data_IF_863327136886
#
_entry.id   IF_863327136886
#
_cell.length_a   1.000
_cell.length_b   1.000
_cell.length_c   1.000
_cell.angle_alpha   90.00
_cell.angle_beta   90.00
_cell.angle_gamma   90.00
#
_symmetry.space_group_name_H-M   'P 1'
#
loop_
_entity.id
_entity.type
_entity.pdbx_description
1 polymer ?
#
# COMPACT_ATOMS: atom_id res chain seq x y z
N UNK A 1 -9.30 12.45 25.19
CA UNK A 1 -9.04 11.32 23.91
C UNK A 1 -8.93 11.88 22.74
N UNK A 2 -8.15 11.21 21.57
CA UNK A 2 -8.05 11.72 20.00
C UNK A 2 -8.82 10.99 18.93
N UNK A 3 -10.51 11.77 18.90
CA UNK A 3 -11.49 11.65 18.66
C UNK A 3 -11.19 12.03 16.69
N UNK A 4 -11.17 10.86 15.96
CA UNK A 4 -11.31 11.70 15.08
C UNK A 4 -12.70 11.12 13.99
N UNK A 5 -13.69 12.08 13.90
CA UNK A 5 -15.19 12.07 13.26
C UNK A 5 -14.99 11.48 11.30
N UNK A 6 -15.37 10.24 11.14
CA UNK A 6 -15.16 10.01 9.76
C UNK A 6 -16.71 9.85 9.09
N UNK A 7 -16.88 9.94 7.76
CA UNK A 7 -17.98 9.40 7.16
C UNK A 7 -17.35 8.28 6.71
N UNK A 8 -18.19 7.24 6.70
CA UNK A 8 -17.56 5.72 6.10
C UNK A 8 -18.31 6.27 4.87
N UNK A 9 -17.24 5.37 3.62
CA UNK A 9 -17.31 5.12 2.33
C UNK A 9 -18.31 3.80 2.17
N UNK A 10 -19.35 4.18 1.65
CA UNK A 10 -20.28 3.10 0.90
C UNK A 10 -20.02 2.97 -0.47
N UNK A 11 -19.54 3.90 -1.46
CA UNK A 11 -19.71 3.46 -2.60
C UNK A 11 -18.30 4.37 -3.23
N UNK A 12 -17.72 4.07 -4.37
CA UNK A 12 -16.54 4.50 -5.12
C UNK A 12 -17.34 6.14 -5.81
N UNK A 13 -18.57 6.07 -6.31
CA UNK A 13 -18.98 7.55 -6.24
C UNK A 13 -18.86 8.72 -5.10
N UNK A 14 -18.71 8.31 -3.92
CA UNK A 14 -18.20 9.17 -2.92
C UNK A 14 -16.94 9.78 -3.10
N UNK A 15 -16.47 9.05 -3.23
CA UNK A 15 -15.08 9.78 -3.91
C UNK A 15 -14.50 10.53 -4.99
N UNK A 16 -15.80 10.88 -5.43
CA UNK A 16 -16.25 11.52 -6.94
C UNK A 16 -17.43 12.85 -7.29
N UNK A 17 -17.62 12.96 -5.85
CA UNK A 17 -18.49 13.99 -5.16
C UNK A 17 -19.60 15.05 -6.70
N UNK A 18 -18.54 15.53 -7.45
CA UNK A 18 -18.12 16.79 -8.40
C UNK A 18 -18.97 15.66 -9.71
N UNK A 19 -19.52 14.74 -9.76
CA UNK A 19 -19.90 13.96 -10.71
C UNK A 19 -21.00 13.78 -10.38
N UNK A 20 -21.20 12.96 -9.51
CA UNK A 20 -22.57 12.82 -8.65
C UNK A 20 -23.53 13.58 -7.50
N UNK A 21 -23.50 14.79 -8.26
CA UNK A 21 -24.67 15.65 -7.05
C UNK A 21 -25.56 15.38 -6.32
N UNK A 22 -26.46 15.66 -5.79
CA UNK A 22 -28.06 15.24 -5.61
C UNK A 22 -28.38 15.97 -5.82
N UNK A 23 -29.86 15.43 -6.19
CA UNK A 23 -31.13 16.42 -7.22
C UNK A 23 -32.64 15.90 -6.39
N UNK A 24 -32.18 16.61 -5.00
CA UNK A 24 -33.13 15.69 -4.08
C UNK A 24 -34.69 16.10 -4.37
N UNK A 25 -35.01 17.48 -5.12
CA UNK A 25 -36.12 18.07 -5.86
C UNK A 25 -35.98 17.64 -7.04
N UNK A 26 -35.47 16.77 -7.91
CA UNK A 26 -34.92 17.15 -9.19
C UNK A 26 -34.88 17.70 -10.28
N UNK A 27 -35.19 18.97 -10.06
CA UNK A 27 -34.89 20.43 -10.48
C UNK A 27 -33.82 20.97 -10.04
N UNK A 28 -33.19 20.98 -8.71
CA UNK A 28 -32.12 21.91 -8.47
C UNK A 28 -31.18 20.64 -7.82
N UNK A 29 -29.47 21.04 -8.53
CA UNK A 29 -28.59 20.09 -7.77
C UNK A 29 -28.02 21.14 -6.88
N UNK A 30 -27.79 20.15 -5.67
CA UNK A 30 -27.12 21.04 -4.46
C UNK A 30 -25.50 20.27 -4.61
N UNK A 31 -24.78 21.54 -4.85
CA UNK A 31 -23.03 21.31 -4.90
C UNK A 31 -22.37 21.15 -3.71
N UNK A 32 -22.16 19.64 -3.34
CA UNK A 32 -21.36 18.79 -2.27
C UNK A 32 -20.32 18.65 -2.62
N UNK A 33 -19.36 19.05 -3.52
CA UNK A 33 -17.94 18.96 -3.69
C UNK A 33 -17.30 18.80 -2.19
N UNK A 34 -17.62 19.48 -1.37
CA UNK A 34 -16.89 19.74 -0.54
C UNK A 34 -17.07 18.31 0.79
N UNK A 35 -18.14 17.43 0.60
CA UNK A 35 -17.98 16.57 1.38
C UNK A 35 -17.29 15.24 0.67
N UNK A 36 -16.67 15.17 0.04
CA UNK A 36 -15.87 14.00 -0.02
C UNK A 36 -15.11 13.39 1.52
N UNK A 37 -15.01 12.18 1.13
CA UNK A 37 -14.48 10.99 2.70
C UNK A 37 -13.23 11.91 2.95
N UNK A 38 -14.07 12.55 4.22
CA UNK A 38 -12.89 13.41 5.16
C UNK A 38 -12.84 12.53 6.24
N UNK A 39 -12.11 12.53 7.35
CA UNK A 39 -11.03 12.51 6.31
C UNK A 39 -10.15 12.17 5.80
N UNK A 40 -9.93 10.93 5.18
CA UNK A 40 -8.97 9.60 4.49
C UNK A 40 -8.18 10.55 3.62
N UNK A 41 -9.07 11.31 2.69
CA UNK A 41 -8.53 12.02 1.21
C UNK A 41 -7.64 13.16 2.04
N UNK A 42 -7.87 13.57 2.72
CA UNK A 42 -7.25 15.25 3.10
C UNK A 42 -5.93 14.74 3.89
N UNK A 43 -6.07 14.02 5.12
CA UNK A 43 -4.70 13.66 5.93
C UNK A 43 -3.45 12.96 4.62
N UNK A 44 -3.65 12.02 3.27
CA UNK A 44 -2.53 12.10 2.95
C UNK A 44 -1.80 12.96 2.11
N UNK A 45 -2.79 14.22 1.48
CA UNK A 45 -2.41 15.48 0.96
C UNK A 45 -1.69 16.53 2.52
N UNK A 46 -1.92 16.38 3.56
CA UNK A 46 -1.30 17.17 4.46
C UNK A 46 0.00 16.47 4.91
N UNK A 47 -0.56 15.04 4.68
CA UNK A 47 1.04 14.18 4.86
C UNK A 47 2.27 14.90 3.54
N UNK A 48 1.61 14.78 1.99
CA UNK A 48 2.47 15.41 1.42
C UNK A 48 2.86 16.65 1.21
N UNK A 49 2.12 17.25 2.09
CA UNK A 49 2.69 18.83 2.02
C UNK A 49 3.53 19.28 3.24
N UNK A 50 3.55 18.34 4.71
CA UNK A 50 4.52 17.67 5.20
C UNK A 50 5.91 17.39 4.93
N UNK A 51 5.56 16.20 4.17
CA UNK A 51 6.79 16.11 3.06
C UNK A 51 8.02 17.02 2.29
N UNK A 52 6.73 17.98 1.69
CA UNK A 52 7.57 18.88 0.88
C UNK A 52 8.23 20.07 1.69
N UNK A 53 7.19 20.41 2.86
CA UNK A 53 7.91 21.22 3.77
C UNK A 53 9.21 21.01 4.67
N UNK A 54 9.29 19.46 4.53
CA UNK A 54 10.15 18.75 5.34
C UNK A 54 11.69 19.22 4.76
N UNK A 55 11.57 19.01 3.00
CA UNK A 55 12.47 18.92 1.94
C UNK A 55 12.03 20.02 1.72
N UNK A 56 12.03 21.13 1.92
CA UNK A 56 12.85 22.82 1.63
C UNK A 56 13.08 23.19 3.24
N UNK A 57 12.69 22.70 4.50
CA UNK A 57 13.96 23.57 5.49
C UNK A 57 14.54 22.32 6.12
N UNK A 58 14.26 21.08 6.46
CA UNK A 58 15.13 20.53 7.07
C UNK A 58 16.32 19.58 5.83
N UNK A 59 16.14 19.50 4.74
CA UNK A 59 17.10 18.68 3.96
C UNK A 59 17.96 19.74 3.38
N UNK A 60 18.19 21.01 3.00
CA UNK A 60 18.85 21.49 2.81
C UNK A 60 19.99 22.31 4.10
N UNK A 61 19.41 22.38 5.61
CA UNK A 61 19.86 22.44 6.68
C UNK A 61 20.88 21.07 6.55
N UNK A 62 20.80 19.94 6.31
CA UNK A 62 20.86 18.74 6.57
C UNK A 62 21.95 18.45 5.35
N UNK A 63 21.94 18.89 4.53
CA UNK A 63 23.03 18.84 3.14
C UNK A 63 24.65 19.81 3.15
N UNK A 64 24.08 20.96 3.94
CA UNK A 64 25.16 22.08 3.90
C UNK A 64 25.87 21.89 4.92
N UNK A 65 25.20 20.84 5.98
CA UNK A 65 26.24 20.96 7.25
C UNK A 65 26.73 19.57 7.24
N UNK A 66 26.40 18.35 6.45
CA UNK A 66 26.79 16.81 6.93
C UNK A 66 27.28 16.24 5.17
N UNK A 67 26.76 16.76 4.23
CA UNK A 67 27.08 16.48 2.93
C UNK A 67 27.81 17.27 1.93
N UNK A 68 28.36 18.46 2.52
CA UNK A 68 29.31 19.59 1.60
C UNK A 68 28.34 19.58 0.46
N UNK A 69 26.86 19.70 0.37
CA UNK A 69 26.30 19.90 -0.75
C UNK A 69 25.59 18.94 -2.15
N UNK A 70 26.58 17.77 -1.58
CA UNK A 70 26.00 16.48 -2.46
C UNK A 70 24.42 16.15 -2.09
N UNK A 71 23.60 15.95 -3.16
CA UNK A 71 22.33 15.98 -3.33
C UNK A 71 21.29 16.96 -3.90
N UNK A 72 21.81 17.92 -4.64
CA UNK A 72 20.78 18.91 -5.19
C UNK A 72 19.63 17.88 -6.31
N UNK A 73 20.24 17.12 -6.85
CA UNK A 73 19.39 16.78 -8.17
C UNK A 73 18.22 16.17 -7.09
N UNK A 74 18.22 15.56 -6.23
CA UNK A 74 17.39 14.54 -5.17
C UNK A 74 16.39 15.03 -4.18
N UNK A 75 16.52 17.00 -4.60
CA UNK A 75 15.71 17.62 -3.86
C UNK A 75 14.82 18.07 -4.99
N UNK A 76 15.23 18.44 -6.34
CA UNK A 76 14.81 18.68 -7.61
C UNK A 76 13.63 17.42 -7.95
N UNK A 77 13.94 15.92 -7.74
CA UNK A 77 13.54 15.03 -8.22
C UNK A 77 11.98 14.71 -6.90
N UNK A 78 12.47 15.22 -6.11
CA UNK A 78 11.54 15.16 -4.78
C UNK A 78 10.33 16.18 -4.88
N UNK A 79 10.48 17.20 -5.52
CA UNK A 79 10.09 18.89 -5.42
C UNK A 79 8.95 18.41 -6.98
N UNK A 80 9.65 18.14 -8.05
CA UNK A 80 9.00 17.27 -8.92
C UNK A 80 7.30 16.26 -8.74
N UNK A 81 7.96 15.07 -7.99
CA UNK A 81 7.30 13.48 -7.88
C UNK A 81 6.57 14.38 -6.50
N UNK A 82 6.44 15.28 -5.39
CA UNK A 82 5.67 15.06 -4.58
C UNK A 82 4.02 15.55 -5.22
N UNK A 83 4.19 16.79 -5.70
CA UNK A 83 3.41 17.13 -6.50
C UNK A 83 2.34 17.00 -7.08
N UNK A 84 3.12 15.84 -7.93
CA UNK A 84 2.65 14.63 -9.35
C UNK A 84 1.78 13.28 -8.37
N UNK A 85 2.55 12.99 -7.20
CA UNK A 85 2.16 12.23 -6.67
C UNK A 85 0.60 12.22 -6.08
N UNK A 86 0.47 13.95 -5.53
CA UNK A 86 -0.68 15.02 -5.04
C UNK A 86 -1.58 14.97 -5.91
N UNK A 87 -0.99 15.11 -7.10
CA UNK A 87 -2.26 14.91 -8.16
C UNK A 87 -2.99 13.89 -9.00
N UNK A 88 -1.77 12.92 -8.57
CA UNK A 88 -2.43 11.55 -9.15
C UNK A 88 -3.57 11.03 -7.92
N UNK A 89 -2.99 10.56 -6.79
CA UNK A 89 -3.56 10.72 -5.61
C UNK A 89 -4.76 11.46 -5.28
N UNK A 90 -5.23 12.38 -5.85
CA UNK A 90 -6.20 13.62 -6.00
C UNK A 90 -7.23 13.25 -6.91
N UNK A 91 -6.29 12.80 -8.17
CA UNK A 91 -7.66 12.50 -9.38
C UNK A 91 -7.86 10.58 -9.13
N UNK A 92 -7.47 9.49 -8.19
CA UNK A 92 -7.20 8.74 -8.29
C UNK A 92 -7.57 8.37 -6.83
N UNK A 93 -8.01 8.84 -5.97
CA UNK A 93 -7.84 7.92 -4.71
C UNK A 93 -8.66 6.99 -4.41
N UNK A 94 -10.22 7.28 -4.97
CA UNK A 94 -11.39 6.15 -4.96
C UNK A 94 -10.74 4.70 -5.45
N UNK A 95 -10.33 4.91 -6.65
CA UNK A 95 -9.60 3.77 -7.57
C UNK A 95 -8.22 2.92 -6.44
N UNK A 96 -7.56 4.26 -5.83
CA UNK A 96 -6.67 3.60 -5.30
C UNK A 96 -7.13 2.49 -4.17
N UNK A 97 -7.34 3.42 -3.16
CA UNK A 97 -8.13 2.84 -2.23
C UNK A 97 -9.04 1.30 -2.07
N UNK A 98 -10.05 1.57 -2.89
CA UNK A 98 -10.72 0.50 -3.28
C UNK A 98 -10.37 -0.58 -3.82
N UNK A 99 -8.55 -0.55 -4.67
CA UNK A 99 -8.24 -1.40 -5.17
C UNK A 99 -6.92 -2.24 -4.56
N UNK A 100 -6.33 -0.79 -3.23
CA UNK A 100 -4.94 -1.24 -2.68
C UNK A 100 -5.11 -2.64 -1.64
N UNK A 101 -6.17 -3.15 -1.27
CA UNK A 101 -6.13 -4.48 -0.48
C UNK A 101 -6.04 -5.68 -1.74
N UNK A 102 -6.81 -5.68 -2.49
CA UNK A 102 -6.17 -6.30 -3.63
C UNK A 102 -5.04 -6.46 -4.18
N UNK A 103 -4.53 -5.31 -4.22
CA UNK A 103 -3.11 -5.30 -5.01
C UNK A 103 -2.20 -5.64 -4.61
N UNK A 104 -2.33 -4.79 -3.01
CA UNK A 104 -1.14 -5.86 -1.86
C UNK A 104 -1.02 -7.12 -2.40
N UNK A 105 -2.07 -7.66 -2.00
CA UNK A 105 -2.66 -9.47 -1.93
C UNK A 105 -1.97 -10.15 -3.24
N UNK A 106 -2.51 -10.19 -4.23
CA UNK A 106 -1.80 -10.37 -5.59
C UNK A 106 -0.21 -9.74 -5.51
N UNK A 107 0.39 -8.77 -5.12
CA UNK A 107 1.49 -8.59 -5.19
C UNK A 107 2.42 -9.23 -3.89
N UNK A 108 2.17 -9.55 -3.19
CA UNK A 108 2.77 -9.98 -1.64
C UNK A 108 2.80 -11.75 -2.33
N UNK A 109 1.83 -12.26 -3.29
CA UNK A 109 2.30 -13.66 -3.19
C UNK A 109 2.97 -13.75 -4.28
N UNK A 110 2.79 -13.03 -5.51
CA UNK A 110 4.00 -12.97 -6.70
C UNK A 110 4.91 -12.74 -6.56
N UNK A 111 5.48 -11.36 -5.79
CA UNK A 111 6.34 -11.21 -5.21
C UNK A 111 7.30 -12.77 -4.04
N UNK A 112 6.39 -13.15 -3.17
CA UNK A 112 7.15 -13.75 -2.56
C UNK A 112 7.79 -15.39 -3.42
N UNK A 113 6.57 -15.78 -4.42
CA UNK A 113 6.70 -16.79 -5.63
C UNK A 113 7.94 -16.30 -6.32
N UNK A 114 8.17 -15.06 -6.61
CA UNK A 114 9.49 -14.60 -7.44
C UNK A 114 10.43 -14.95 -6.93
N UNK A 115 10.65 -14.26 -5.52
CA UNK A 115 11.84 -14.12 -4.53
C UNK A 115 12.52 -16.03 -4.33
N UNK A 116 11.40 -16.42 -4.10
CA UNK A 116 11.73 -18.23 -3.21
C UNK A 116 12.06 -18.79 -5.00
N UNK A 117 12.03 -18.43 -5.92
CA UNK A 117 12.14 -19.20 -7.03
C UNK A 117 13.47 -18.29 -7.47
N UNK A 118 13.80 -16.91 -7.65
CA UNK A 118 15.03 -16.71 -7.58
C UNK A 118 16.31 -16.97 -7.22
N UNK A 119 15.49 -17.22 -5.84
CA UNK A 119 17.08 -17.60 -4.76
C UNK A 119 16.73 -19.28 -4.95
N UNK A 120 16.19 -20.04 -5.62
CA UNK A 120 16.30 -21.35 -5.77
C UNK A 120 15.46 -22.60 -4.53
N UNK A 121 14.63 -21.90 -3.79
CA UNK A 121 14.45 -22.33 -2.85
C UNK A 121 13.94 -23.76 -3.17
N UNK A 122 14.49 -25.12 -2.25
CA UNK A 122 13.44 -25.80 -2.33
C UNK A 122 12.77 -26.68 -1.43
N UNK A 123 13.77 -26.79 -0.07
CA UNK A 123 13.06 -26.64 1.59
C UNK A 123 13.15 -25.71 2.41
N UNK A 124 12.43 -26.56 3.13
CA UNK A 124 12.51 -25.47 4.66
C UNK A 124 13.98 -25.25 4.87
N UNK A 125 14.91 -26.18 5.05
CA UNK A 125 15.73 -26.33 5.57
C UNK A 125 17.25 -25.00 4.69
N UNK A 126 16.56 -24.88 3.58
CA UNK A 126 17.05 -23.94 2.30
C UNK A 126 17.02 -22.64 2.71
N UNK A 127 15.47 -22.39 3.38
CA UNK A 127 14.75 -21.74 3.38
C UNK A 127 15.44 -21.02 4.88
N UNK A 128 16.30 -21.59 5.78
CA UNK A 128 16.04 -21.34 7.08
C UNK A 128 17.93 -21.23 6.95
N UNK A 129 18.82 -21.60 6.19
CA UNK A 129 20.18 -21.19 5.89
C UNK A 129 20.48 -20.17 5.44
N UNK A 130 19.08 -19.60 4.85
CA UNK A 130 19.53 -18.09 3.85
C UNK A 130 18.95 -16.95 4.70
N UNK A 131 19.56 -16.44 5.80
CA UNK A 131 19.13 -15.43 6.51
C UNK A 131 18.57 -14.22 5.98
N UNK A 132 19.35 -13.41 5.18
CA UNK A 132 19.05 -12.53 4.08
C UNK A 132 17.75 -12.77 4.14
N UNK A 133 17.41 -13.92 2.97
CA UNK A 133 16.00 -14.25 2.53
C UNK A 133 14.76 -13.95 3.52
N UNK A 134 14.59 -15.12 4.97
CA UNK A 134 14.13 -14.53 6.07
C UNK A 134 13.31 -13.76 6.28
N UNK A 135 14.59 -12.90 6.52
CA UNK A 135 13.97 -11.13 6.68
C UNK A 135 13.61 -10.53 5.60
N UNK A 136 13.70 -10.13 4.37
CA UNK A 136 12.69 -10.33 2.96
C UNK A 136 11.10 -10.70 2.78
N UNK A 137 11.28 -12.48 3.33
CA UNK A 137 10.02 -12.69 3.54
C UNK A 137 8.99 -12.69 4.40
N UNK A 138 9.53 -12.64 5.91
CA UNK A 138 8.94 -11.83 7.04
C UNK A 138 8.44 -10.10 6.28
N UNK A 139 9.18 -9.66 5.89
CA UNK A 139 7.99 -8.02 5.11
C UNK A 139 7.10 -8.66 4.46
N UNK A 140 7.16 -9.77 3.14
CA UNK A 140 6.21 -9.93 2.59
C UNK A 140 5.14 -10.66 3.65
N UNK A 141 5.12 -11.52 4.31
CA UNK A 141 4.26 -12.32 5.43
C UNK A 141 3.48 -10.74 6.40
N UNK A 142 4.56 -9.56 6.28
CA UNK A 142 3.74 -7.94 6.90
C UNK A 142 2.78 -7.82 5.88
N UNK A 143 3.54 -7.48 4.65
CA UNK A 143 2.92 -7.34 3.84
C UNK A 143 1.39 -7.84 3.34
N UNK A 144 1.05 -9.28 2.90
CA UNK A 144 0.17 -10.07 3.04
C UNK A 144 -0.45 -10.06 4.28
N UNK A 145 -0.12 -9.94 5.27
CA UNK A 145 -1.44 -9.66 6.04
C UNK A 145 -1.69 -8.44 6.79
N UNK A 146 -1.17 -7.42 6.20
CA UNK A 146 -1.91 -6.20 5.95
C UNK A 146 -2.91 -6.05 5.30
N UNK A 147 -2.57 -6.55 3.61
CA UNK A 147 -3.77 -6.89 2.80
C UNK A 147 -4.55 -7.85 3.69
N UNK A 148 -5.05 -8.61 4.37
CA UNK A 148 -5.85 -9.31 5.00
C UNK A 148 -6.79 -8.42 5.54
N UNK A 149 -6.11 -7.64 6.70
CA UNK A 149 -6.61 -6.84 7.65
C UNK A 149 -7.58 -5.59 6.14
N UNK A 150 -6.89 -5.41 5.79
CA UNK A 150 -7.65 -4.68 4.99
C UNK A 150 -8.75 -4.68 3.79
N UNK A 151 -8.24 -5.80 3.37
CA UNK A 151 -9.44 -6.53 3.13
C UNK A 151 -11.11 -7.26 4.13
N UNK A 152 -10.73 -7.51 4.95
CA UNK A 152 -12.26 -8.07 6.25
C UNK A 152 -12.84 -6.92 6.69
N UNK A 153 -11.76 -5.47 7.07
CA UNK A 153 -11.75 -4.43 7.79
C UNK A 153 -11.93 -4.76 9.39
N UNK A 154 -11.37 -5.95 9.73
CA UNK A 154 -11.40 -6.38 10.97
C UNK A 154 -12.74 -6.81 11.98
N UNK A 155 -13.59 -6.58 10.69
CA UNK A 155 -15.04 -6.56 11.42
C UNK A 155 -16.06 -7.59 11.76
N UNK A 156 -15.19 -8.36 11.65
CA UNK A 156 -15.90 -10.13 12.45
C UNK A 156 -14.38 -10.66 13.06
N UNK A 157 -13.76 -10.16 14.07
CA UNK A 157 -12.85 -11.32 15.12
C UNK A 157 -12.40 -12.50 15.29
N UNK A 158 -13.69 -13.02 15.04
CA UNK A 158 -13.68 -14.43 15.26
C UNK A 158 -13.61 -15.49 14.36
N UNK A 159 -14.37 -14.76 13.11
CA UNK A 159 -14.24 -15.17 11.53
C UNK A 159 -13.09 -15.09 10.72
N UNK A 160 -12.72 -13.59 10.88
CA UNK A 160 -11.76 -13.54 10.39
C UNK A 160 -10.24 -13.46 10.95
N UNK A 161 -10.14 -14.08 12.43
CA UNK A 161 -8.60 -14.19 13.11
C UNK A 161 -7.88 -15.78 12.29
N UNK A 162 -9.07 -16.70 12.39
CA UNK A 162 -8.37 -17.37 11.28
C UNK A 162 -7.38 -17.46 10.12
N UNK A 163 -8.54 -16.09 9.09
CA UNK A 163 -7.66 -16.14 7.91
C UNK A 163 -6.47 -15.73 7.87
N UNK A 164 -5.36 -14.94 8.96
CA UNK A 164 -4.57 -14.80 9.19
C UNK A 164 -3.34 -15.54 9.19
N UNK A 165 -3.86 -17.17 9.00
CA UNK A 165 -3.34 -18.58 9.19
C UNK A 165 -2.56 -18.58 7.42
N UNK A 166 -3.70 -17.75 6.38
CA UNK A 166 -3.13 -17.88 5.12
C UNK A 166 -2.38 -16.68 4.85
N UNK A 167 -1.26 -16.25 5.84
CA UNK A 167 -0.28 -15.35 5.74
C UNK A 167 1.02 -16.08 4.88
N UNK A 168 1.23 -17.54 5.79
CA UNK A 168 2.19 -18.21 5.66
C UNK A 168 1.57 -19.11 4.30
N UNK A 169 0.83 -19.05 3.65
CA UNK A 169 0.39 -19.81 2.74
C UNK A 169 1.02 -20.23 1.14
N UNK A 170 1.12 -18.93 0.78
CA UNK A 170 1.89 -18.66 -0.34
C UNK A 170 3.68 -19.21 -0.41
N UNK A 171 4.11 -18.85 0.64
CA UNK A 171 5.59 -19.75 0.69
C UNK A 171 5.51 -21.22 1.43
N UNK A 172 4.66 -21.42 2.17
CA UNK A 172 4.39 -22.89 2.05
C UNK A 172 4.09 -23.80 1.34
N UNK A 173 2.94 -23.11 0.17
CA UNK A 173 2.44 -23.43 -0.90
C UNK A 173 3.49 -23.87 -2.42
N UNK A 174 4.19 -22.49 -2.04
CA UNK A 174 5.95 -22.43 -3.36
C UNK A 174 6.90 -23.87 -3.32
N UNK A 175 6.83 -24.29 -1.37
CA UNK A 175 7.84 -25.29 -0.92
C UNK A 175 7.50 -26.92 -1.27
N UNK A 176 6.16 -26.65 -1.04
CA UNK A 176 5.41 -28.03 -1.39
C UNK A 176 5.47 -28.23 -3.09
N UNK A 177 5.37 -27.52 -4.18
CA UNK A 177 5.18 -27.37 -5.42
C UNK A 177 6.33 -27.25 -6.08
N UNK A 178 7.65 -26.69 -5.64
CA UNK A 178 8.36 -26.26 -6.27
C UNK A 178 9.19 -27.68 -6.79
N UNK A 179 9.32 -28.85 -6.16
CA UNK A 179 9.57 -30.21 -6.52
C UNK A 179 8.89 -30.53 -7.66
N UNK A 180 7.71 -30.17 -8.20
CA UNK A 180 6.48 -30.50 -9.21
C UNK A 180 7.22 -29.76 -10.53
N UNK A 181 7.48 -28.46 -10.04
CA UNK A 181 7.41 -27.55 -11.43
C UNK A 181 9.45 -27.50 -11.41
N UNK A 182 10.44 -28.65 -11.36
CA UNK A 182 11.58 -28.77 -11.54
C UNK A 182 11.88 -28.93 -13.02
N UNK A 183 12.79 -27.81 -13.54
CA UNK A 183 12.84 -28.14 -14.93
C UNK A 183 13.89 -29.43 -14.97
N UNK A 184 15.18 -29.38 -14.50
CA UNK A 184 15.66 -30.18 -14.50
C UNK A 184 15.25 -31.87 -14.00
N UNK A 185 14.44 -32.40 -13.75
CA UNK A 185 13.48 -33.56 -13.21
C UNK A 185 13.47 -34.52 -14.39
N UNK A 186 13.26 -33.62 -16.05
CA UNK A 186 12.93 -34.03 -17.08
C UNK A 186 14.35 -33.72 -18.25
N UNK A 187 15.40 -33.54 -17.65
CA UNK A 187 16.73 -33.80 -18.40
C UNK A 187 17.36 -35.06 -18.07
#
# INVERSE_FOLDING_TARGET
SLSVHTCGVQQLSDWYTVFFNPKPDHVNEIQCTQEAVYPLYTMVLYYYAFCVLLLLLARPIILMKLCDGQGRKCIYAALYFLPITAMIHGACAGLLYYSYPYLLLIGSVLSTAILLAKKKITNFKDLLAKKDIIAILIGHWFLHAFSLIALTEWSEPKMDGPLFLLVFFPSLFYIMTVRLSDPYKFK
#
